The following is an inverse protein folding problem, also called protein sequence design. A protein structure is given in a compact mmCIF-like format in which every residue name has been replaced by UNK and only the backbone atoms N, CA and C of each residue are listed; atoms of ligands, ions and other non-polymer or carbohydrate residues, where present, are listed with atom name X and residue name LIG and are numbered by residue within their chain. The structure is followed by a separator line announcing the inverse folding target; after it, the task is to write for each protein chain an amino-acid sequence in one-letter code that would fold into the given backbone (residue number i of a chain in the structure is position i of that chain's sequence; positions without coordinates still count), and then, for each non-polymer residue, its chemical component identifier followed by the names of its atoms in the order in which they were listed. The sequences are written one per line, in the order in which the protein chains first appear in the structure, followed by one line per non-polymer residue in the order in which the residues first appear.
data_IF_040139924448
#
_entry.id   IF_040139924448
#
_cell.length_a   1.000
_cell.length_b   1.000
_cell.length_c   1.000
_cell.angle_alpha   90.00
_cell.angle_beta   90.00
_cell.angle_gamma   90.00
#
_symmetry.space_group_name_H-M   'P 1'
#
loop_
_entity.id
_entity.type
_entity.pdbx_description
1 polymer ?
#
# COMPACT_ATOMS: atom_id res chain seq x y z
N UNK A 1 -36.41 4.01 32.13
CA UNK A 1 -34.73 3.49 32.47
C UNK A 1 -34.05 3.78 30.96
N UNK A 2 -33.45 4.74 30.54
CA UNK A 2 -32.99 4.33 28.96
C UNK A 2 -32.04 4.17 29.24
N UNK A 3 -31.48 3.06 28.25
CA UNK A 3 -30.43 2.40 27.81
C UNK A 3 -29.33 3.29 27.39
N UNK A 4 -27.92 3.86 27.35
CA UNK A 4 -27.26 4.63 26.54
C UNK A 4 -27.06 3.56 25.34
N UNK A 5 -27.86 4.07 24.32
CA UNK A 5 -27.15 3.35 23.02
C UNK A 5 -26.19 3.80 22.29
N UNK A 6 -25.19 3.02 22.79
CA UNK A 6 -23.99 3.08 21.84
C UNK A 6 -24.15 3.05 20.54
N UNK A 7 -24.84 4.66 19.96
CA UNK A 7 -24.53 4.10 18.89
C UNK A 7 -23.13 4.30 18.11
N UNK A 8 -22.50 3.30 17.43
CA UNK A 8 -21.04 3.14 16.97
C UNK A 8 -21.47 3.67 15.59
N UNK A 9 -20.34 4.23 15.16
CA UNK A 9 -20.36 4.56 13.59
C UNK A 9 -20.01 3.78 12.82
N UNK A 10 -21.37 3.50 11.54
CA UNK A 10 -21.65 2.55 10.91
C UNK A 10 -20.14 2.45 9.83
N UNK A 11 -20.45 3.98 9.05
CA UNK A 11 -18.93 4.12 8.40
C UNK A 11 -17.62 3.29 8.62
N UNK A 12 -17.17 3.70 9.80
CA UNK A 12 -16.09 2.96 10.37
C UNK A 12 -15.97 1.80 10.70
N UNK A 13 -17.48 0.72 10.66
CA UNK A 13 -17.57 -0.29 11.08
C UNK A 13 -17.48 -0.94 9.72
N UNK A 14 -18.28 -0.20 8.45
CA UNK A 14 -17.78 -0.86 7.18
C UNK A 14 -16.53 -1.01 6.89
N UNK A 15 -15.75 0.27 7.07
CA UNK A 15 -14.59 0.47 6.73
C UNK A 15 -13.77 -1.16 7.50
N UNK A 16 -13.38 -1.04 8.79
CA UNK A 16 -12.56 -1.83 9.37
C UNK A 16 -13.15 -3.66 8.75
N UNK A 17 -14.29 -3.38 8.32
CA UNK A 17 -14.89 -4.88 7.82
C UNK A 17 -14.36 -5.46 6.65
N UNK A 18 -14.86 -3.95 5.37
CA UNK A 18 -13.84 -4.39 3.84
C UNK A 18 -12.77 -4.22 3.96
N UNK A 19 -11.61 -3.41 5.07
CA UNK A 19 -10.27 -3.53 4.67
C UNK A 19 -9.87 -4.90 5.56
N UNK A 20 -10.61 -5.69 5.87
CA UNK A 20 -10.15 -7.24 6.74
C UNK A 20 -8.92 -7.42 7.41
N UNK A 21 -8.12 -6.27 8.21
CA UNK A 21 -7.20 -6.21 8.56
C UNK A 21 -7.39 -6.63 10.20
N UNK A 22 -8.32 -6.18 10.62
CA UNK A 22 -9.12 -6.90 11.83
C UNK A 22 -9.96 -8.01 12.04
N UNK A 23 -9.72 -8.70 13.10
CA UNK A 23 -10.68 -10.06 13.13
C UNK A 23 -12.02 -9.56 14.14
N UNK A 24 -13.17 -10.08 14.10
CA UNK A 24 -14.41 -9.22 14.80
C UNK A 24 -14.64 -9.48 16.14
N UNK A 25 -13.63 -9.89 16.59
CA UNK A 25 -13.19 -9.55 18.20
C UNK A 25 -12.42 -8.28 17.97
N UNK A 26 -11.36 -7.91 17.57
CA UNK A 26 -10.98 -6.34 17.80
C UNK A 26 -11.72 -5.36 17.10
N UNK A 27 -12.80 -5.96 15.94
CA UNK A 27 -13.51 -4.87 15.18
C UNK A 27 -14.51 -4.47 16.77
N UNK A 28 -15.08 -5.98 17.47
CA UNK A 28 -15.97 -5.34 18.53
C UNK A 28 -15.57 -4.79 19.52
N UNK A 29 -14.37 -4.86 20.10
CA UNK A 29 -13.59 -3.95 20.91
C UNK A 29 -13.93 -3.02 20.58
N UNK A 30 -13.39 -2.11 19.62
CA UNK A 30 -13.07 -1.06 18.83
C UNK A 30 -14.73 -0.37 18.65
N UNK A 31 -15.61 -0.88 18.90
CA UNK A 31 -17.47 -0.61 18.23
C UNK A 31 -17.92 -0.51 19.26
N UNK A 32 -17.51 -1.25 20.29
CA UNK A 32 -18.32 -1.59 21.50
C UNK A 32 -19.35 -2.90 21.35
N UNK A 33 -18.89 -3.46 20.78
CA UNK A 33 -19.86 -4.40 20.10
C UNK A 33 -18.96 -6.07 20.27
N UNK A 34 -20.08 -6.77 20.64
CA UNK A 34 -19.87 -8.52 20.58
C UNK A 34 -19.08 -9.08 19.30
N UNK A 35 -18.05 -9.80 19.48
CA UNK A 35 -17.54 -10.42 17.77
C UNK A 35 -18.82 -11.16 17.54
N UNK A 36 -19.51 -11.55 18.00
CA UNK A 36 -20.34 -12.66 17.51
C UNK A 36 -21.81 -11.61 16.49
N UNK A 37 -21.53 -10.27 17.39
CA UNK A 37 -22.86 -9.58 16.56
C UNK A 37 -21.96 -8.45 15.49
N UNK A 38 -20.78 -8.75 15.59
CA UNK A 38 -20.06 -7.95 14.45
C UNK A 38 -20.34 -8.94 13.27
N UNK A 39 -20.21 -10.27 13.76
CA UNK A 39 -19.89 -11.33 12.93
C UNK A 39 -21.69 -11.77 12.14
N UNK A 40 -22.58 -11.45 13.01
CA UNK A 40 -23.99 -10.79 12.59
C UNK A 40 -24.25 -9.97 11.35
N UNK A 41 -24.01 -9.11 11.57
CA UNK A 41 -23.70 -7.57 10.86
C UNK A 41 -23.05 -7.93 9.59
N UNK A 42 -21.78 -8.66 9.51
CA UNK A 42 -21.04 -8.94 8.26
C UNK A 42 -21.62 -9.89 7.85
N UNK A 43 -22.64 -10.99 7.90
CA UNK A 43 -23.28 -11.71 6.98
C UNK A 43 -24.58 -10.89 6.83
N UNK A 44 -25.01 -10.05 7.22
CA UNK A 44 -26.07 -8.94 6.69
C UNK A 44 -27.42 -9.96 7.15
N UNK A 45 -27.26 -10.33 8.65
CA UNK A 45 -28.49 -10.80 9.40
C UNK A 45 -29.93 -9.94 10.20
N UNK A 46 -28.97 -8.96 10.62
CA UNK A 46 -29.21 -8.18 11.33
C UNK A 46 -29.36 -6.62 10.90
N UNK A 47 -28.66 -6.64 9.87
CA UNK A 47 -28.84 -5.25 9.51
C UNK A 47 -27.86 -5.31 8.08
N UNK A 48 -28.68 -5.51 7.11
CA UNK A 48 -28.94 -6.19 5.45
C UNK A 48 -28.42 -4.85 4.74
N UNK A 49 -28.69 -3.94 4.91
CA UNK A 49 -28.41 -2.69 4.42
C UNK A 49 -26.91 -2.21 4.59
N UNK A 50 -26.38 -2.23 5.61
CA UNK A 50 -24.58 -2.14 6.21
C UNK A 50 -24.07 -3.60 5.57
N UNK A 51 -24.59 -4.47 4.89
CA UNK A 51 -24.09 -5.49 4.44
C UNK A 51 -23.79 -5.39 2.84
N UNK A 52 -24.36 -4.77 2.08
CA UNK A 52 -25.00 -4.46 1.07
C UNK A 52 -23.39 -3.13 0.89
N UNK A 53 -23.56 -2.54 1.58
CA UNK A 53 -22.31 -0.93 1.89
C UNK A 53 -20.67 -1.71 2.15
N UNK A 54 -20.81 -2.88 2.85
CA UNK A 54 -19.62 -4.06 2.88
C UNK A 54 -19.20 -4.34 1.81
N UNK A 55 -19.53 -5.05 0.89
CA UNK A 55 -19.39 -5.80 0.11
C UNK A 55 -18.83 -4.67 -1.15
N UNK A 56 -19.49 -3.68 -1.60
CA UNK A 56 -19.22 -2.24 -1.83
C UNK A 56 -18.02 -1.85 -1.53
N UNK A 57 -17.79 -1.66 -0.35
CA UNK A 57 -16.52 -1.37 -0.06
C UNK A 57 -15.48 -2.59 0.08
N UNK A 58 -15.35 -3.98 0.23
CA UNK A 58 -14.61 -5.03 -0.06
C UNK A 58 -14.19 -4.81 -1.39
N UNK A 59 -15.08 -4.46 -2.64
CA UNK A 59 -14.82 -4.37 -3.97
C UNK A 59 -14.43 -3.08 -4.31
N UNK A 60 -14.08 -1.86 -3.61
CA UNK A 60 -13.27 -1.01 -4.04
C UNK A 60 -11.86 -1.36 -3.74
N UNK A 61 -11.85 -2.16 -2.29
CA UNK A 61 -10.81 -1.97 -1.66
C UNK A 61 -10.14 -2.98 -2.46
N UNK A 62 -10.47 -4.00 -3.13
CA UNK A 62 -10.05 -4.94 -4.09
C UNK A 62 -9.22 -4.90 -4.84
N UNK A 63 -10.34 -3.74 -5.85
CA UNK A 63 -9.78 -3.17 -7.09
C UNK A 63 -9.16 -2.27 -7.46
N UNK A 64 -8.95 -1.07 -6.20
CA UNK A 64 -7.68 -0.56 -5.56
C UNK A 64 -6.38 -1.45 -5.48
N UNK A 65 -6.52 -2.05 -4.59
CA UNK A 65 -5.31 -3.22 -4.46
C UNK A 65 -5.26 -3.83 -5.91
N UNK A 66 -5.86 -4.70 -6.57
CA UNK A 66 -5.24 -4.90 -8.08
C UNK A 66 -4.85 -3.72 -8.86
N UNK A 67 -5.41 -2.69 -9.26
CA UNK A 67 -4.76 -1.57 -10.03
C UNK A 67 -3.30 -1.15 -9.41
N UNK A 68 -3.47 -1.16 -8.42
CA UNK A 68 -1.88 -0.98 -7.67
C UNK A 68 -0.93 -2.09 -7.97
N UNK A 69 -1.18 -3.23 -7.89
CA UNK A 69 -0.80 -4.53 -8.24
C UNK A 69 0.00 -4.64 -9.56
N UNK A 70 -1.46 -4.01 -10.72
CA UNK A 70 -1.23 -4.28 -11.73
C UNK A 70 0.06 -2.77 -12.26
N UNK A 71 -0.43 -1.71 -11.86
CA UNK A 71 1.01 -0.07 -11.84
C UNK A 71 2.22 -0.92 -11.36
N UNK A 72 2.68 -1.41 -10.37
CA UNK A 72 3.62 -1.84 -9.90
C UNK A 72 5.13 -2.43 -10.46
N UNK A 73 5.55 -1.99 -10.43
CA UNK A 73 6.67 -2.66 -11.31
C UNK A 73 6.82 -4.51 -9.96
N UNK A 74 7.67 -5.22 -11.20
CA UNK A 74 8.18 -6.58 -10.15
C UNK A 74 8.95 -6.19 -9.00
N UNK A 75 9.93 -4.95 -9.73
CA UNK A 75 11.29 -4.65 -8.33
C UNK A 75 10.12 -4.10 -7.25
N UNK A 76 9.41 -3.17 -7.94
CA UNK A 76 8.76 -2.48 -6.67
C UNK A 76 7.83 -3.02 -5.48
N UNK A 77 7.08 -4.47 -5.96
CA UNK A 77 6.92 -5.91 -5.34
C UNK A 77 7.84 -5.89 -4.51
N UNK A 78 8.44 -6.60 -5.33
CA UNK A 78 9.88 -7.16 -3.89
C UNK A 78 10.86 -6.48 -2.65
N UNK A 79 10.55 -4.72 -3.02
CA UNK A 79 11.22 -4.45 -2.29
C UNK A 79 9.93 -4.06 -1.05
N UNK A 80 8.73 -3.81 -1.57
CA UNK A 80 7.79 -3.85 -0.69
C UNK A 80 7.91 -5.28 0.27
N UNK A 81 7.57 -6.25 -0.48
CA UNK A 81 7.62 -7.51 0.29
C UNK A 81 8.77 -7.69 1.36
N UNK A 82 9.60 -6.97 1.07
CA UNK A 82 11.23 -7.59 1.63
C UNK A 82 10.86 -6.09 2.93
N UNK A 83 10.22 -4.69 2.75
CA UNK A 83 9.96 -4.18 4.26
C UNK A 83 9.02 -4.29 5.04
N UNK A 84 7.96 -5.42 4.52
CA UNK A 84 6.76 -5.80 5.33
C UNK A 84 7.51 -6.79 6.27
N UNK A 85 7.73 -7.51 5.71
CA UNK A 85 8.71 -9.08 6.58
C UNK A 85 10.17 -8.71 7.05
N UNK A 86 10.71 -7.35 7.34
CA UNK A 86 11.37 -6.95 8.42
C UNK A 86 10.80 -6.42 9.95
N UNK A 87 11.06 -7.25 11.07
CA UNK A 87 10.53 -7.46 11.68
C UNK A 87 11.41 -6.32 12.95
N UNK A 88 12.28 -5.91 11.69
CA UNK A 88 13.02 -4.85 13.12
C UNK A 88 12.88 -3.36 12.86
N UNK A 89 12.27 -3.00 12.07
CA UNK A 89 11.87 -1.86 11.62
C UNK A 89 10.35 -1.30 12.52
N UNK A 90 10.76 -0.07 12.71
CA UNK A 90 9.55 0.03 13.36
C UNK A 90 8.06 0.78 12.49
N UNK A 91 6.55 0.00 13.09
CA UNK A 91 6.10 0.60 12.05
C UNK A 91 5.33 1.55 11.37
N UNK A 92 5.78 3.01 12.13
CA UNK A 92 5.81 4.27 11.28
C UNK A 92 7.00 4.29 10.40
N UNK A 93 7.63 3.90 10.31
CA UNK A 93 9.18 3.97 9.53
C UNK A 93 8.74 2.83 7.95
N UNK A 94 8.17 1.81 8.73
CA UNK A 94 7.65 0.57 7.18
C UNK A 94 6.21 1.58 6.65
N UNK A 95 5.82 2.16 7.41
CA UNK A 95 4.46 2.93 6.46
C UNK A 95 4.97 3.70 5.53
N UNK A 96 5.62 5.23 6.47
CA UNK A 96 6.53 5.83 5.55
C UNK A 96 7.21 5.41 3.99
N UNK A 97 8.10 4.58 4.62
CA UNK A 97 8.79 3.88 3.31
C UNK A 97 8.10 3.63 1.98
N UNK A 98 6.65 2.27 2.88
CA UNK A 98 5.53 1.94 1.95
C UNK A 98 5.29 2.82 0.83
N UNK A 99 5.10 4.20 1.63
CA UNK A 99 4.28 5.21 0.74
C UNK A 99 5.25 5.49 -0.11
N UNK A 100 6.38 5.77 0.07
CA UNK A 100 7.14 6.48 -0.77
C UNK A 100 7.70 5.33 -2.04
N UNK A 101 7.60 4.03 -1.53
CA UNK A 101 7.76 3.09 -2.54
C UNK A 101 6.90 3.12 -3.60
N UNK A 102 5.23 3.23 -2.89
CA UNK A 102 4.46 3.20 -3.84
C UNK A 102 4.03 4.54 -4.46
N UNK A 103 4.62 5.89 -3.87
CA UNK A 103 4.43 7.13 -4.88
C UNK A 103 5.54 6.65 -6.26
N UNK A 104 6.81 6.98 -5.53
CA UNK A 104 7.60 5.82 -6.93
C UNK A 104 7.40 5.36 -8.32
N UNK A 105 6.70 4.49 -7.29
CA UNK A 105 6.19 3.13 -8.73
C UNK A 105 4.87 4.47 -9.46
N UNK A 106 3.71 5.20 -8.75
CA UNK A 106 3.16 5.60 -9.62
C UNK A 106 3.82 6.73 -10.51
N UNK A 107 4.68 7.67 -10.23
CA UNK A 107 5.52 8.40 -10.81
C UNK A 107 6.18 7.46 -12.27
N UNK A 108 6.87 6.32 -11.91
CA UNK A 108 7.78 5.68 -13.05
C UNK A 108 6.94 5.27 -14.07
N UNK A 109 5.34 5.04 -13.15
CA UNK A 109 4.71 4.38 -14.25
C UNK A 109 3.56 5.34 -14.98
N UNK A 110 3.53 6.99 -14.83
CA UNK A 110 3.68 8.27 -15.73
C UNK A 110 4.22 8.45 -16.17
N UNK A 111 5.75 8.74 -16.00
CA UNK A 111 6.64 8.71 -17.28
C UNK A 111 6.97 7.64 -18.33
N UNK A 112 6.41 6.30 -18.21
CA UNK A 112 6.59 5.69 -19.14
C UNK A 112 5.19 5.70 -19.60
N UNK A 113 3.91 6.04 -19.37
CA UNK A 113 3.01 6.43 -20.36
C UNK A 113 3.20 7.83 -20.74
N UNK A 114 4.18 8.73 -20.69
CA UNK A 114 4.40 10.00 -21.09
C UNK A 114 5.35 10.11 -22.30
N UNK A 115 6.25 8.46 -22.35
CA UNK A 115 6.90 8.37 -23.42
C UNK A 115 8.66 8.93 -22.83
N UNK A 116 8.39 9.64 -21.66
CA UNK A 116 9.54 9.66 -21.15
C UNK A 116 10.42 8.62 -20.52
N UNK A 117 10.87 7.54 -21.20
CA UNK A 117 11.49 6.40 -20.62
C UNK A 117 12.79 7.78 -19.82
N UNK A 118 13.45 7.45 -18.48
CA UNK A 118 14.23 8.29 -17.90
C UNK A 118 15.25 6.84 -18.78
N UNK A 119 15.87 7.51 -19.52
CA UNK A 119 16.89 6.68 -20.14
C UNK A 119 18.39 6.55 -19.04
N UNK A 120 18.39 5.49 -18.75
CA UNK A 120 19.57 4.95 -17.66
C UNK A 120 20.53 5.65 -18.44
N UNK A 121 21.20 6.46 -17.07
CA UNK A 121 22.65 6.96 -17.32
C UNK A 121 23.57 7.80 -19.10
N UNK A 122 22.15 8.76 -19.27
CA UNK A 122 22.66 9.81 -20.29
C UNK A 122 24.05 10.16 -19.82
N UNK A 123 25.50 9.84 -19.61
CA UNK A 123 26.37 10.70 -19.89
C UNK A 123 26.70 11.42 -20.62
N UNK A 124 26.35 12.43 -21.26
CA UNK A 124 26.24 13.40 -22.57
C UNK A 124 26.34 14.61 -22.01
N UNK A 125 26.57 14.88 -20.68
CA UNK A 125 26.68 16.18 -19.98
C UNK A 125 27.75 16.24 -19.43
N UNK A 126 28.76 15.13 -19.43
CA UNK A 126 30.10 15.01 -18.22
C UNK A 126 31.22 15.90 -19.46
N UNK A 127 32.09 16.65 -18.79
CA UNK A 127 33.32 17.34 -19.60
C UNK A 127 34.21 16.09 -19.85
N UNK A 128 34.80 16.64 -21.10
CA UNK A 128 35.81 15.15 -21.45
C UNK A 128 36.67 15.28 -20.19
N UNK A 129 36.97 16.28 -19.27
CA UNK A 129 37.38 15.98 -17.82
C UNK A 129 37.43 15.07 -17.32
N UNK A 130 36.01 15.04 -17.16
CA UNK A 130 35.45 13.87 -16.14
C UNK A 130 35.34 12.61 -16.87
N UNK A 131 35.07 12.36 -18.25
CA UNK A 131 35.11 11.13 -19.33
C UNK A 131 36.91 10.58 -19.02
N UNK A 132 37.44 11.59 -19.17
CA UNK A 132 39.62 11.29 -18.99
C UNK A 132 39.53 10.27 -17.36
N UNK A 133 39.14 11.11 -16.35
CA UNK A 133 38.77 10.55 -15.01
C UNK A 133 38.68 8.81 -14.58
N UNK A 134 37.33 9.28 -15.40
CA UNK A 134 37.07 7.34 -15.71
C UNK A 134 37.40 6.40 -16.32
N UNK A 135 38.19 6.67 -17.31
CA UNK A 135 38.81 5.65 -18.51
C UNK A 135 40.67 5.72 -17.72
N UNK A 136 40.60 6.68 -17.22
CA UNK A 136 42.01 6.29 -16.17
C UNK A 136 42.12 5.72 -14.98
N UNK A 137 40.51 5.58 -14.17
CA UNK A 137 40.66 4.63 -13.04
C UNK A 137 40.03 3.38 -13.18
N UNK A 138 39.45 3.14 -14.31
CA UNK A 138 39.43 1.76 -15.23
C UNK A 138 40.00 0.60 -15.64
N UNK A 139 41.43 1.86 -16.22
CA UNK A 139 42.55 0.75 -16.98
C UNK A 139 43.94 1.64 -16.27
N UNK A 140 44.62 0.69 -16.17
CA UNK A 140 46.14 0.82 -15.80
C UNK A 140 46.37 -0.69 -14.85
N UNK A 141 47.77 -0.93 -15.74
CA UNK A 141 48.35 -1.10 -16.73
C UNK A 141 49.00 -1.90 -17.71
N UNK A 142 49.24 -2.19 -18.76
CA UNK A 142 49.21 -3.27 -19.41
C UNK A 142 50.85 -3.86 -18.69
N UNK A 143 50.80 -4.44 -18.79
CA UNK A 143 52.02 -6.06 -19.02
C UNK A 143 51.73 -6.83 -19.35
#
# INVERSE_FOLDING_TARGET
MAEPTKHYDDDLLIADLAEGQLNYGQIGQRHGLSASQVGRIARGEVRPELHARILEAAAGVREQSRRLGATLSRAAWARLGRLISAPDVPEEVQRKAAVDILKMAQDDAAAAADGRAKAGADLTGLSDQTKRRVLAELGGPET
#
